data_IF_649426411385
#
_entry.id   IF_649426411385
#
_cell.length_a   1.000
_cell.length_b   1.000
_cell.length_c   1.000
_cell.angle_alpha   90.00
_cell.angle_beta   90.00
_cell.angle_gamma   90.00
#
_symmetry.space_group_name_H-M   'P 1'
#
loop_
_entity.id
_entity.type
_entity.pdbx_description
1 polymer ?
#
# COMPACT_ATOMS: atom_id res chain seq x y z
N UNK A 1 -45.31 43.44 30.70
CA UNK A 1 -46.12 44.73 30.49
C UNK A 1 -46.62 43.86 29.26
N UNK A 2 -47.80 42.94 29.36
CA UNK A 2 -49.32 43.25 28.55
C UNK A 2 -49.04 42.81 27.21
N UNK A 3 -49.62 42.16 26.18
CA UNK A 3 -50.88 40.91 26.30
C UNK A 3 -51.11 40.16 25.81
N UNK A 4 -51.83 39.25 26.32
CA UNK A 4 -52.45 37.95 26.01
C UNK A 4 -53.40 38.21 25.15
N UNK A 5 -53.62 37.48 23.90
CA UNK A 5 -55.60 37.71 23.67
C UNK A 5 -55.51 35.96 22.88
N UNK A 6 -56.68 35.53 23.59
CA UNK A 6 -57.25 34.64 23.49
C UNK A 6 -58.54 34.65 22.26
N UNK A 7 -59.21 33.70 21.88
CA UNK A 7 -60.53 34.02 21.36
C UNK A 7 -61.10 32.36 21.27
N UNK A 8 -62.37 32.39 21.24
CA UNK A 8 -63.06 31.33 22.17
C UNK A 8 -63.70 30.48 20.27
N UNK A 9 -64.19 29.50 20.62
CA UNK A 9 -64.78 28.36 20.48
C UNK A 9 -66.02 28.74 19.50
N UNK A 10 -66.43 27.70 18.26
CA UNK A 10 -67.78 27.47 18.13
C UNK A 10 -67.96 26.32 17.72
N UNK A 11 -69.02 25.69 18.50
CA UNK A 11 -69.59 24.29 18.36
C UNK A 11 -71.24 24.39 17.51
N UNK A 12 -70.99 23.55 16.43
CA UNK A 12 -72.36 23.62 16.00
C UNK A 12 -72.15 21.89 15.99
N UNK A 13 -73.37 21.51 16.65
CA UNK A 13 -73.61 20.11 16.14
C UNK A 13 -74.54 20.02 15.32
N UNK A 14 -74.54 18.70 14.45
CA UNK A 14 -75.48 18.33 13.59
C UNK A 14 -76.32 17.11 14.04
N UNK A 15 -77.28 16.55 13.86
CA UNK A 15 -77.71 15.69 14.52
C UNK A 15 -77.96 14.44 12.63
N UNK A 16 -77.84 13.59 12.55
CA UNK A 16 -78.13 12.84 11.13
C UNK A 16 -78.73 11.17 11.77
N UNK A 17 -79.68 11.32 11.20
CA UNK A 17 -80.56 10.19 11.45
C UNK A 17 -79.63 9.13 10.80
N UNK A 18 -80.11 7.83 11.59
CA UNK A 18 -79.20 6.78 11.49
C UNK A 18 -80.60 5.89 10.48
N UNK A 19 -80.11 5.50 8.60
CA UNK A 19 -80.88 4.46 8.14
C UNK A 19 -80.53 3.10 8.40
N UNK A 20 -81.16 2.29 8.78
CA UNK A 20 -80.17 0.72 9.10
C UNK A 20 -80.69 -0.14 7.52
N UNK A 21 -79.33 0.21 6.86
CA UNK A 21 -79.32 -1.40 5.71
C UNK A 21 -78.55 -2.53 6.54
N UNK A 22 -79.65 -3.89 6.60
CA UNK A 22 -78.67 -4.68 6.82
C UNK A 22 -77.79 -5.30 5.37
N UNK A 23 -76.01 -5.30 5.47
CA UNK A 23 -75.53 -5.78 5.09
C UNK A 23 -75.25 -7.47 5.48
N UNK A 24 -74.82 -8.28 4.53
CA UNK A 24 -74.66 -9.97 4.57
C UNK A 24 -73.55 -9.83 5.56
N UNK A 25 -73.01 -10.75 6.46
CA UNK A 25 -71.97 -11.39 7.15
C UNK A 25 -71.11 -11.49 6.06
N UNK A 26 -69.55 -10.68 6.23
CA UNK A 26 -68.33 -11.29 5.79
C UNK A 26 -68.07 -12.71 5.78
N UNK A 27 -67.38 -13.87 4.80
CA UNK A 27 -66.68 -14.91 4.84
C UNK A 27 -65.94 -14.77 5.69
N UNK A 28 -65.33 -16.15 6.69
CA UNK A 28 -64.49 -16.09 7.35
C UNK A 28 -62.84 -16.34 6.72
N UNK A 29 -62.19 -15.40 7.29
CA UNK A 29 -60.88 -15.03 6.15
C UNK A 29 -60.44 -16.51 6.59
N UNK A 30 -59.09 -16.54 5.27
CA UNK A 30 -58.59 -18.38 4.67
C UNK A 30 -57.68 -18.77 5.71
N UNK A 31 -57.62 -19.74 6.51
CA UNK A 31 -56.88 -20.13 7.53
C UNK A 31 -55.21 -20.07 6.70
N UNK A 32 -54.40 -19.44 7.55
CA UNK A 32 -53.13 -19.12 7.17
C UNK A 32 -52.05 -20.51 7.28
N UNK A 33 -52.02 -21.03 5.82
CA UNK A 33 -50.87 -21.96 6.21
C UNK A 33 -49.75 -21.66 6.82
N UNK A 34 -49.58 -22.59 7.84
CA UNK A 34 -47.76 -22.15 8.80
C UNK A 34 -47.29 -22.48 7.47
N UNK A 35 -46.58 -21.70 7.37
CA UNK A 35 -45.14 -21.52 6.72
C UNK A 35 -44.03 -21.92 7.95
N UNK A 36 -44.14 -23.66 7.36
CA UNK A 36 -42.75 -24.33 8.38
C UNK A 36 -41.66 -22.67 8.20
N UNK A 37 -40.91 -22.57 9.83
CA UNK A 37 -39.85 -21.66 9.55
C UNK A 37 -38.75 -22.27 7.98
N UNK A 38 -38.51 -21.34 7.80
CA UNK A 38 -37.07 -21.22 6.28
C UNK A 38 -35.96 -21.73 7.49
N UNK A 39 -35.29 -23.03 7.76
CA UNK A 39 -33.94 -23.11 8.38
C UNK A 39 -32.92 -22.05 7.45
N UNK A 40 -32.77 -21.00 8.34
CA UNK A 40 -31.84 -20.17 7.84
C UNK A 40 -30.92 -21.32 8.16
N UNK A 41 -30.07 -21.59 6.36
CA UNK A 41 -29.26 -22.37 6.34
C UNK A 41 -27.51 -22.11 7.53
N UNK A 42 -26.79 -22.32 8.06
CA UNK A 42 -25.57 -22.03 8.80
C UNK A 42 -24.89 -22.09 8.01
N UNK A 43 -24.08 -21.05 7.42
CA UNK A 43 -23.20 -20.63 7.01
C UNK A 43 -22.12 -22.21 6.97
N UNK A 44 -21.80 -22.68 5.82
CA UNK A 44 -21.09 -23.87 6.01
C UNK A 44 -20.23 -23.09 6.34
N UNK A 45 -19.03 -24.20 7.28
CA UNK A 45 -17.82 -23.72 7.51
C UNK A 45 -16.88 -23.86 6.74
N UNK A 46 -15.90 -22.43 6.26
CA UNK A 46 -15.19 -22.10 5.35
C UNK A 46 -14.14 -22.82 5.90
N UNK A 47 -13.44 -24.04 4.76
CA UNK A 47 -12.45 -24.52 4.71
C UNK A 47 -11.66 -23.93 5.31
N UNK A 48 -10.74 -24.93 5.83
CA UNK A 48 -8.88 -23.84 6.57
C UNK A 48 -8.34 -24.19 5.59
N UNK A 49 -7.18 -22.84 5.39
CA UNK A 49 -5.91 -22.69 4.69
C UNK A 49 -5.10 -23.19 5.37
N UNK A 50 -3.97 -24.08 4.60
CA UNK A 50 -2.46 -23.63 4.89
C UNK A 50 -1.73 -23.14 4.01
N UNK A 51 -1.08 -22.08 4.72
CA UNK A 51 -0.19 -21.48 3.79
C UNK A 51 1.58 -21.63 4.10
N UNK A 52 2.54 -21.35 2.98
CA UNK A 52 3.76 -21.49 3.55
C UNK A 52 4.39 -19.63 3.27
N UNK A 53 4.50 -19.35 4.59
CA UNK A 53 5.19 -18.06 4.91
C UNK A 53 6.57 -17.47 4.41
N UNK A 54 7.03 -16.24 4.17
CA UNK A 54 8.25 -15.70 4.36
C UNK A 54 9.75 -16.14 5.16
N UNK A 55 9.23 -16.79 5.80
CA UNK A 55 10.25 -18.07 6.67
C UNK A 55 10.20 -19.52 6.45
N UNK A 56 9.32 -19.95 5.43
CA UNK A 56 9.29 -21.02 4.98
C UNK A 56 8.69 -22.11 6.03
N UNK A 57 7.92 -21.32 6.63
CA UNK A 57 6.64 -22.12 7.93
C UNK A 57 5.40 -22.37 7.42
N UNK A 58 4.75 -23.85 7.29
CA UNK A 58 3.37 -23.95 7.27
C UNK A 58 2.83 -22.91 8.16
N UNK A 59 1.63 -22.49 7.75
CA UNK A 59 0.85 -21.90 8.75
C UNK A 59 -0.46 -22.33 8.07
N UNK A 60 -1.14 -22.75 9.65
CA UNK A 60 -2.47 -23.45 9.43
C UNK A 60 -3.45 -22.47 9.96
N UNK A 61 -4.37 -22.04 9.45
CA UNK A 61 -5.50 -21.49 9.44
C UNK A 61 -7.07 -21.98 9.69
N UNK A 62 -7.52 -22.46 10.90
CA UNK A 62 -8.71 -23.39 10.42
C UNK A 62 -9.80 -22.70 9.85
N UNK A 63 -10.01 -21.71 9.50
CA UNK A 63 -10.88 -20.99 8.38
C UNK A 63 -10.20 -19.63 7.93
N UNK A 64 -10.78 -18.90 7.28
CA UNK A 64 -10.31 -17.99 6.39
C UNK A 64 -10.22 -16.40 7.43
N UNK A 65 -9.27 -16.22 7.76
CA UNK A 65 -9.08 -14.97 8.92
C UNK A 65 -9.90 -13.98 8.65
N UNK A 66 -11.05 -13.23 9.86
CA UNK A 66 -11.68 -12.31 9.47
C UNK A 66 -11.24 -10.96 10.38
N UNK A 67 -10.06 -11.52 11.25
CA UNK A 67 -9.83 -10.41 12.22
C UNK A 67 -8.26 -10.25 11.89
N UNK A 68 -7.96 -9.27 11.22
CA UNK A 68 -6.52 -9.42 11.03
C UNK A 68 -6.09 -7.90 11.63
N UNK A 69 -4.59 -8.05 12.13
CA UNK A 69 -3.57 -7.49 12.52
C UNK A 69 -2.58 -6.98 11.96
N UNK A 70 -2.18 -5.61 11.46
CA UNK A 70 -1.14 -5.38 11.24
C UNK A 70 -0.08 -4.63 11.20
N UNK A 71 1.07 -5.29 11.93
CA UNK A 71 1.73 -4.62 13.01
C UNK A 71 3.33 -4.58 12.34
N UNK A 72 4.45 -3.83 12.97
CA UNK A 72 5.06 -4.02 12.84
C UNK A 72 6.28 -2.27 12.17
N UNK A 73 7.30 -2.63 11.90
CA UNK A 73 8.33 -1.13 10.62
C UNK A 73 7.43 -1.43 9.70
N UNK A 74 7.93 -0.59 8.89
CA UNK A 74 7.60 -0.42 7.39
C UNK A 74 6.46 -1.18 7.24
N UNK A 75 5.70 -0.63 7.64
CA UNK A 75 4.31 -1.38 8.04
C UNK A 75 3.23 -0.89 6.35
N UNK A 76 3.35 0.24 5.88
CA UNK A 76 3.02 0.54 4.38
C UNK A 76 3.04 -0.34 3.80
N UNK A 77 4.35 -0.96 2.96
CA UNK A 77 4.72 -1.85 2.49
C UNK A 77 3.95 -3.02 2.40
N UNK A 78 3.86 -3.35 3.62
CA UNK A 78 2.37 -4.69 3.75
C UNK A 78 1.06 -4.36 3.89
N UNK A 79 0.69 -3.47 4.41
CA UNK A 79 -0.65 -2.65 4.19
C UNK A 79 -1.12 -2.38 2.95
N UNK A 80 -0.32 -1.44 2.02
CA UNK A 80 -0.94 -1.30 0.38
C UNK A 80 -0.75 -2.26 -0.17
N UNK A 81 0.18 -3.59 -0.20
CA UNK A 81 -0.22 -4.98 -0.90
C UNK A 81 -1.71 -5.47 -0.14
N UNK A 82 -1.35 -5.95 0.96
CA UNK A 82 -2.83 -6.09 1.37
C UNK A 82 -4.02 -5.20 0.95
N UNK A 83 -4.06 -4.06 0.98
CA UNK A 83 -5.59 -3.27 0.02
C UNK A 83 -5.46 -3.47 -0.88
N UNK A 84 -4.78 -4.02 -1.82
CA UNK A 84 -4.98 -4.72 -3.61
C UNK A 84 -6.28 -5.67 -3.07
N UNK A 85 -6.42 -6.24 -2.08
CA UNK A 85 -7.51 -6.82 -2.03
C UNK A 85 -8.47 -6.18 -1.22
N UNK A 86 -9.93 -6.40 -1.82
CA UNK A 86 -11.43 -5.73 -1.81
C UNK A 86 -11.39 -6.66 0.04
N UNK A 87 -11.16 -7.40 0.42
CA UNK A 87 -11.32 -7.80 1.66
C UNK A 87 -10.98 -7.53 2.79
N UNK A 88 -9.63 -6.66 2.73
CA UNK A 88 -8.80 -6.28 3.18
C UNK A 88 -9.80 -4.75 4.47
N UNK A 89 -10.38 -4.57 3.71
CA UNK A 89 -11.43 -3.01 4.26
C UNK A 89 -12.37 -3.77 5.18
N UNK A 90 -12.63 -4.81 5.24
CA UNK A 90 -13.73 -5.76 6.13
C UNK A 90 -12.73 -6.04 7.13
N UNK A 91 -11.89 -7.13 6.92
CA UNK A 91 -11.17 -8.26 7.82
C UNK A 91 -9.67 -7.48 8.41
N UNK A 92 -9.28 -6.44 8.20
CA UNK A 92 -8.33 -5.83 9.02
C UNK A 92 -9.39 -4.84 10.29
N UNK A 93 -8.46 -4.86 11.24
CA UNK A 93 -9.27 -4.69 12.21
C UNK A 93 -8.44 -3.70 13.15
N UNK A 94 -7.36 -3.97 13.14
CA UNK A 94 -6.30 -2.70 14.05
C UNK A 94 -4.66 -2.88 12.62
N UNK A 95 -4.08 -1.80 12.87
CA UNK A 95 -2.84 -1.21 12.47
C UNK A 95 -1.78 -0.72 13.39
N UNK A 96 -0.88 -0.72 12.83
CA UNK A 96 0.47 -0.22 13.45
C UNK A 96 0.05 1.65 12.76
N UNK A 97 0.81 2.55 13.64
CA UNK A 97 1.11 3.78 12.68
C UNK A 97 2.65 4.04 11.55
N UNK A 98 2.25 4.65 10.38
CA UNK A 98 3.35 4.34 10.05
C UNK A 98 4.15 5.76 9.95
N UNK A 99 5.73 5.78 10.10
CA UNK A 99 6.56 6.89 10.08
C UNK A 99 7.01 7.53 9.05
N UNK A 100 7.03 6.79 8.02
CA UNK A 100 7.23 7.93 6.38
C UNK A 100 6.49 7.92 5.57
N UNK A 101 6.62 8.70 4.60
CA UNK A 101 6.00 9.61 3.81
C UNK A 101 4.94 10.85 4.26
N UNK A 102 4.52 11.04 3.53
CA UNK A 102 3.38 12.76 3.36
C UNK A 102 2.29 12.41 3.97
N UNK A 103 1.51 11.31 4.05
CA UNK A 103 0.29 10.45 4.51
C UNK A 103 0.64 9.55 5.05
N UNK A 104 -1.18 8.85 4.86
CA UNK A 104 -1.28 7.26 4.96
C UNK A 104 -2.71 7.10 3.90
N UNK A 105 -1.87 6.13 3.06
CA UNK A 105 -2.51 5.64 1.49
C UNK A 105 -4.17 5.02 2.36
N UNK A 106 -3.93 4.23 3.13
CA UNK A 106 -5.14 3.44 3.96
C UNK A 106 -6.02 4.07 4.07
N UNK A 107 -5.77 5.08 4.96
CA UNK A 107 -6.54 5.81 5.56
C UNK A 107 -7.52 7.06 4.28
N UNK A 108 -6.80 6.99 3.03
CA UNK A 108 -7.12 7.23 2.00
C UNK A 108 -8.45 6.57 0.96
N UNK A 109 -7.97 5.59 1.22
CA UNK A 109 -8.68 4.62 0.48
C UNK A 109 -9.84 4.01 0.76
N UNK A 110 -10.09 3.26 2.67
CA UNK A 110 -10.54 2.28 3.17
C UNK A 110 -11.49 3.45 3.90
N UNK A 111 -12.83 3.02 3.40
CA UNK A 111 -14.09 3.73 3.83
C UNK A 111 -14.13 3.08 5.43
N UNK A 112 -13.35 1.90 6.05
CA UNK A 112 -13.64 1.70 7.59
C UNK A 112 -12.63 2.27 8.05
N UNK A 113 -11.61 3.20 7.88
CA UNK A 113 -10.73 2.90 8.53
C UNK A 113 -10.69 3.32 10.04
N UNK A 114 -11.49 4.31 10.27
CA UNK A 114 -12.16 5.23 11.53
C UNK A 114 -12.72 4.03 12.59
N UNK A 115 -12.85 2.78 12.03
CA UNK A 115 -13.13 2.05 12.64
C UNK A 115 -12.19 1.06 13.37
N UNK A 116 -11.22 1.17 12.59
CA UNK A 116 -10.06 0.36 13.06
C UNK A 116 -8.99 0.47 13.98
N UNK A 117 -8.50 -0.24 14.66
CA UNK A 117 -7.64 0.14 16.13
C UNK A 117 -6.29 0.63 15.56
N UNK A 118 -5.94 1.81 15.90
CA UNK A 118 -4.27 2.77 15.39
C UNK A 118 -4.12 1.84 16.62
N UNK A 119 -2.62 0.98 16.53
CA UNK A 119 -1.48 0.27 17.27
C UNK A 119 -0.32 1.96 17.18
N UNK A 120 0.23 1.94 18.44
CA UNK A 120 1.87 2.14 18.11
C UNK A 120 2.85 1.27 17.24
N UNK A 121 3.83 2.11 17.42
CA UNK A 121 4.59 1.86 16.19
C UNK A 121 5.21 0.38 16.67
N UNK A 122 5.60 0.32 18.22
CA UNK A 122 6.02 -0.74 18.48
C UNK A 122 4.99 -1.20 19.91
N UNK A 123 4.14 -1.13 19.33
CA UNK A 123 3.08 -2.08 20.16
C UNK A 123 3.74 -3.53 20.42
N UNK A 124 3.39 -4.11 22.08
CA UNK A 124 3.48 -4.90 22.37
C UNK A 124 2.86 -5.85 21.87
N UNK A 125 2.94 -7.35 22.45
CA UNK A 125 2.21 -8.34 22.22
C UNK A 125 0.71 -8.24 23.24
N UNK A 126 0.92 -7.92 24.35
CA UNK A 126 -0.50 -7.61 24.76
C UNK A 126 -1.71 -6.77 24.13
N UNK A 127 -1.10 -5.30 23.43
CA UNK A 127 -1.86 -4.67 22.74
C UNK A 127 -2.38 -5.49 21.83
N UNK A 128 -1.88 -5.70 20.86
CA UNK A 128 -2.05 -7.18 19.97
C UNK A 128 -2.73 -7.78 20.10
N UNK A 129 -3.07 -8.55 21.07
CA UNK A 129 -3.74 -9.70 21.72
C UNK A 129 -5.31 -9.06 22.01
N UNK A 130 -4.71 -8.03 23.04
CA UNK A 130 -6.21 -6.94 22.98
C UNK A 130 -7.31 -6.49 21.75
N UNK A 131 -7.07 -6.85 20.56
CA UNK A 131 -7.74 -7.13 19.61
C UNK A 131 -8.02 -7.91 19.41
N UNK A 132 -7.76 -9.10 19.73
CA UNK A 132 -8.36 -10.89 19.60
C UNK A 132 -8.23 -10.92 18.06
N UNK A 133 -6.63 -10.61 17.59
CA UNK A 133 -7.03 -11.26 16.03
C UNK A 133 -6.77 -12.51 16.14
N UNK A 134 -7.47 -13.41 15.07
CA UNK A 134 -7.14 -14.33 14.31
C UNK A 134 -6.00 -14.51 13.48
N UNK A 135 -5.15 -13.75 13.07
CA UNK A 135 -4.38 -13.32 12.11
C UNK A 135 -3.49 -12.31 12.58
N UNK A 136 -2.06 -11.92 12.54
CA UNK A 136 -1.27 -11.01 12.43
C UNK A 136 -0.38 -10.81 11.50
N UNK A 137 -0.32 -9.85 10.69
CA UNK A 137 0.68 -9.92 9.39
C UNK A 137 1.66 -9.12 9.74
N UNK A 138 3.40 -9.88 9.26
CA UNK A 138 4.14 -8.56 9.69
C UNK A 138 5.24 -9.37 8.57
N UNK A 139 6.09 -7.97 8.70
CA UNK A 139 7.57 -8.21 7.82
C UNK A 139 8.61 -9.89 8.67
N UNK A 140 8.92 -10.53 7.66
CA UNK A 140 9.35 -11.30 8.28
C UNK A 140 10.92 -10.87 9.14
N UNK A 141 11.35 -9.82 8.96
CA UNK A 141 12.95 -8.86 9.96
C UNK A 141 12.08 -8.49 11.52
N UNK A 142 10.86 -8.99 11.18
CA UNK A 142 10.72 -8.04 12.98
C UNK A 142 9.94 -9.95 13.40
N UNK A 143 10.21 -10.79 12.85
CA UNK A 143 9.78 -12.67 13.44
C UNK A 143 10.28 -12.05 15.23
N UNK A 144 11.66 -12.01 15.09
CA UNK A 144 12.29 -11.92 16.71
C UNK A 144 11.48 -11.23 17.66
N UNK A 145 11.77 -9.95 17.31
CA UNK A 145 11.46 -9.04 18.74
C UNK A 145 9.93 -8.59 18.61
N UNK A 146 9.07 -8.95 17.57
CA UNK A 146 7.47 -8.43 17.67
C UNK A 146 6.85 -10.11 17.44
N UNK A 147 7.25 -10.93 16.39
CA UNK A 147 6.41 -11.74 15.97
C UNK A 147 6.58 -13.12 17.13
N UNK A 148 7.51 -13.78 17.37
CA UNK A 148 7.32 -14.26 18.58
C UNK A 148 7.17 -14.11 20.05
N UNK A 149 6.95 -12.68 20.19
CA UNK A 149 6.12 -12.50 21.56
C UNK A 149 4.51 -12.82 21.17
N UNK A 150 4.17 -12.58 20.04
CA UNK A 150 2.40 -13.00 19.41
C UNK A 150 2.22 -14.18 19.45
N UNK A 151 3.25 -15.17 18.62
CA UNK A 151 3.09 -16.46 18.66
C UNK A 151 3.08 -17.22 19.89
N UNK A 152 3.89 -16.55 21.26
CA UNK A 152 3.56 -17.09 22.66
C UNK A 152 2.08 -16.59 23.31
N UNK A 153 1.88 -16.03 23.04
CA UNK A 153 -0.18 -15.92 23.31
C UNK A 153 -1.08 -16.70 22.70
N UNK A 154 -0.12 -17.75 21.33
CA UNK A 154 -0.88 -18.90 20.87
C UNK A 154 -1.77 -18.18 19.44
N UNK A 155 -1.50 -16.72 19.29
CA UNK A 155 -1.89 -16.46 18.37
C UNK A 155 -1.25 -16.28 16.62
N UNK A 156 -2.01 -16.74 15.43
CA UNK A 156 -1.33 -17.45 14.11
C UNK A 156 -0.66 -15.67 13.74
N UNK A 157 0.92 -15.73 13.45
CA UNK A 157 1.46 -15.13 12.39
C UNK A 157 1.88 -15.34 11.49
N UNK A 158 1.69 -14.65 10.35
CA UNK A 158 2.09 -15.02 8.90
C UNK A 158 3.04 -13.76 8.43
N UNK A 159 4.11 -14.07 8.51
CA UNK A 159 5.44 -13.57 7.47
C UNK A 159 5.38 -12.91 6.32
N UNK A 160 5.47 -11.91 6.06
CA UNK A 160 5.76 -11.84 4.31
C UNK A 160 7.35 -10.98 4.49
N UNK A 161 7.99 -10.90 3.16
CA UNK A 161 9.01 -10.38 2.78
C UNK A 161 8.92 -8.61 2.06
N UNK A 162 8.56 -8.97 0.60
CA UNK A 162 8.47 -8.42 -0.15
C UNK A 162 9.39 -7.39 -0.73
N UNK A 163 10.74 -7.90 -0.78
CA UNK A 163 11.63 -7.04 -0.72
C UNK A 163 12.40 -7.29 -2.24
N UNK A 164 12.30 -8.49 -2.75
CA UNK A 164 12.28 -8.55 -4.71
C UNK A 164 11.45 -8.88 -5.49
N UNK A 165 10.91 -8.91 -6.43
CA UNK A 165 10.28 -9.27 -7.09
C UNK A 165 9.46 -10.82 -6.93
N UNK A 166 10.46 -11.53 -6.64
CA UNK A 166 10.17 -13.13 -6.46
C UNK A 166 9.66 -13.24 -5.00
N UNK A 167 9.69 -12.75 -4.15
CA UNK A 167 9.27 -12.44 -3.02
C UNK A 167 7.78 -11.81 -3.07
N UNK A 168 7.87 -10.58 -3.82
CA UNK A 168 6.15 -10.08 -3.91
C UNK A 168 5.90 -10.85 -4.32
N UNK A 169 6.18 -12.06 -5.47
CA UNK A 169 5.17 -12.36 -6.03
C UNK A 169 4.70 -13.79 -5.76
N UNK A 170 5.71 -14.19 -4.79
CA UNK A 170 5.28 -15.00 -3.65
C UNK A 170 4.30 -15.02 -2.05
N UNK A 171 4.46 -13.30 -1.71
CA UNK A 171 3.85 -13.16 -0.85
C UNK A 171 2.62 -12.89 -1.69
N UNK A 172 2.26 -12.07 -2.42
CA UNK A 172 0.78 -11.90 -3.06
C UNK A 172 0.55 -13.61 -3.09
N UNK A 173 0.58 -14.15 -3.72
CA UNK A 173 0.03 -15.55 -3.85
C UNK A 173 -0.23 -15.92 -2.21
N UNK A 174 0.52 -15.90 -1.19
CA UNK A 174 0.10 -16.67 -0.29
C UNK A 174 -1.01 -15.36 0.34
N UNK A 175 -0.69 -14.08 0.35
CA UNK A 175 -2.28 -13.55 0.72
C UNK A 175 -3.12 -13.81 -0.16
N UNK A 176 -3.11 -14.59 -1.06
CA UNK A 176 -4.52 -14.51 -1.73
C UNK A 176 -5.19 -15.83 -1.52
N UNK A 177 -4.35 -16.76 -0.81
CA UNK A 177 -4.49 -18.06 -0.22
C UNK A 177 -5.81 -17.25 1.49
N UNK A 178 -4.99 -16.73 1.90
CA UNK A 178 -5.25 -16.11 3.25
C UNK A 178 -6.60 -15.25 3.20
N UNK A 179 -6.70 -14.45 2.27
CA UNK A 179 -7.86 -13.70 1.64
C UNK A 179 -8.98 -14.81 1.37
N UNK A 180 -8.86 -15.39 0.32
CA UNK A 180 -9.88 -16.62 -0.29
C UNK A 180 -10.07 -15.57 -2.05
N UNK A 181 -9.15 -15.33 -2.40
CA UNK A 181 -9.13 -14.37 -3.77
C UNK A 181 -7.73 -14.85 -4.31
N UNK A 182 -7.23 -16.12 -4.40
CA UNK A 182 -6.28 -16.27 -5.50
C UNK A 182 -6.18 -15.31 -6.91
N UNK A 183 -7.61 -15.25 -7.67
CA UNK A 183 -7.66 -14.45 -8.59
C UNK A 183 -7.08 -13.51 -8.70
N UNK A 184 -7.65 -12.70 -7.72
CA UNK A 184 -7.01 -10.97 -7.52
C UNK A 184 -5.39 -11.27 -7.33
N UNK A 185 -4.98 -11.74 -5.95
CA UNK A 185 -3.45 -12.11 -6.34
C UNK A 185 -2.72 -12.39 -7.91
N UNK A 186 -3.35 -13.27 -8.75
CA UNK A 186 -2.94 -13.12 -9.80
C UNK A 186 -3.10 -12.14 -10.73
N UNK A 187 -4.09 -11.47 -10.70
CA UNK A 187 -3.92 -10.38 -11.31
C UNK A 187 -3.62 -9.12 -11.40
N UNK A 188 -3.16 -8.90 -9.76
CA UNK A 188 -1.92 -8.15 -9.25
C UNK A 188 -0.92 -8.54 -9.81
N UNK A 189 -0.32 -9.65 -9.66
CA UNK A 189 0.94 -10.28 -9.81
C UNK A 189 1.15 -10.00 -11.45
N UNK A 190 0.08 -10.05 -12.12
CA UNK A 190 -0.23 -10.13 -13.66
C UNK A 190 0.29 -8.91 -14.26
N UNK A 191 -0.33 -7.49 -13.15
CA UNK A 191 -0.21 -6.49 -13.68
C UNK A 191 1.38 -6.06 -13.51
N UNK A 192 2.13 -6.78 -12.71
CA UNK A 192 3.46 -6.11 -12.58
C UNK A 192 4.45 -7.42 -13.56
N UNK A 193 4.34 -8.21 -13.73
CA UNK A 193 4.74 -9.07 -14.69
C UNK A 193 4.79 -8.67 -16.30
N UNK A 194 3.41 -7.45 -16.52
CA UNK A 194 3.46 -7.24 -17.75
C UNK A 194 4.08 -6.20 -17.99
N UNK A 195 4.30 -5.19 -16.92
CA UNK A 195 5.08 -3.81 -16.85
C UNK A 195 6.45 -4.30 -16.71
N UNK A 196 6.91 -5.20 -16.67
CA UNK A 196 8.26 -5.65 -16.38
C UNK A 196 9.17 -6.41 -17.38
N UNK A 197 8.03 -7.59 -18.08
CA UNK A 197 8.51 -7.63 -19.45
C UNK A 197 8.30 -6.68 -20.27
N UNK A 198 7.23 -5.79 -20.63
CA UNK A 198 7.68 -4.63 -21.52
C UNK A 198 9.12 -3.27 -21.47
N UNK A 199 8.75 -3.25 -20.05
CA UNK A 199 10.56 -2.35 -19.43
C UNK A 199 11.86 -3.23 -20.48
N UNK A 200 11.64 -4.61 -19.93
CA UNK A 200 13.15 -5.79 -20.39
C UNK A 200 13.11 -5.68 -21.75
N UNK A 201 12.06 -6.12 -22.11
CA UNK A 201 11.97 -5.90 -23.90
C UNK A 201 12.42 -4.62 -24.90
N UNK A 202 11.60 -3.32 -23.76
CA UNK A 202 12.61 -1.81 -24.71
C UNK A 202 14.12 -1.83 -24.43
N UNK A 203 14.26 -2.40 -23.36
CA UNK A 203 15.91 -2.13 -23.14
C UNK A 203 16.72 -3.00 -23.68
N UNK A 204 15.77 -4.26 -24.02
CA UNK A 204 17.00 -5.14 -24.37
C UNK A 204 18.16 -4.66 -26.13
N UNK A 205 18.90 -5.03 -25.47
CA UNK A 205 19.80 -4.82 -26.48
C UNK A 205 20.55 -3.32 -26.44
N UNK A 206 20.04 -2.49 -25.54
CA UNK A 206 20.73 -1.16 -25.23
C UNK A 206 21.45 -0.84 -24.64
N UNK A 207 22.76 0.13 -24.57
CA UNK A 207 23.97 0.26 -23.73
C UNK A 207 23.02 0.23 -22.22
N UNK A 208 24.00 0.10 -21.54
CA UNK A 208 23.92 0.07 -19.57
C UNK A 208 24.19 1.26 -19.11
N UNK A 209 23.70 2.40 -19.19
CA UNK A 209 24.15 3.68 -18.41
C UNK A 209 25.05 3.14 -16.75
N UNK A 210 25.76 3.52 -16.53
CA UNK A 210 26.20 3.76 -15.08
C UNK A 210 25.57 4.35 -13.99
N UNK A 211 24.98 3.50 -13.07
CA UNK A 211 23.61 4.62 -12.36
C UNK A 211 23.79 4.14 -11.15
N UNK A 212 24.02 5.29 -10.46
CA UNK A 212 23.87 5.17 -8.68
C UNK A 212 22.49 5.70 -8.25
N UNK A 213 22.12 4.76 -7.38
CA UNK A 213 20.93 5.25 -6.22
C UNK A 213 21.22 5.33 -5.12
N UNK A 214 20.72 6.74 -4.35
CA UNK A 214 21.12 6.93 -2.68
C UNK A 214 19.80 7.37 -1.94
N UNK A 215 19.90 7.01 -0.85
CA UNK A 215 19.01 7.42 -0.27
C UNK A 215 19.96 8.24 0.70
N UNK A 216 19.28 9.73 0.75
CA UNK A 216 19.39 11.39 1.49
C UNK A 216 18.84 10.65 2.86
N UNK A 217 19.40 11.13 3.80
CA UNK A 217 19.21 11.06 5.22
C UNK A 217 20.03 12.02 6.32
N UNK A 218 19.42 12.97 6.72
CA UNK A 218 19.61 13.95 7.64
C UNK A 218 19.18 13.95 8.99
N UNK A 219 18.74 13.11 9.59
CA UNK A 219 17.60 12.63 10.68
C UNK A 219 18.10 13.09 11.75
N UNK A 220 19.99 12.38 11.67
CA UNK A 220 20.87 12.50 12.95
C UNK A 220 21.76 13.74 13.35
N UNK A 221 21.22 14.93 12.57
CA UNK A 221 21.36 16.08 12.98
C UNK A 221 23.14 16.13 11.51
N UNK A 222 23.61 15.35 10.58
CA UNK A 222 24.56 15.15 9.69
C UNK A 222 23.94 14.41 8.20
N UNK A 223 24.08 15.12 7.03
CA UNK A 223 24.07 14.46 5.77
C UNK A 223 24.86 13.04 5.97
N UNK A 224 23.92 12.20 5.27
CA UNK A 224 24.49 10.75 5.04
C UNK A 224 23.74 10.60 3.74
N UNK A 225 24.54 10.15 2.79
CA UNK A 225 24.68 9.32 1.55
C UNK A 225 24.69 8.20 1.60
N UNK A 226 22.76 7.10 1.64
CA UNK A 226 23.57 5.40 1.61
C UNK A 226 22.76 4.87 0.01
N UNK A 227 23.75 3.91 0.16
CA UNK A 227 23.13 2.42 -1.07
C UNK A 227 22.78 1.32 -0.41
N UNK A 228 22.03 0.99 -1.14
CA UNK A 228 21.00 -0.24 -1.07
C UNK A 228 22.01 -1.48 -1.50
N UNK A 229 21.69 -2.87 -0.60
CA UNK A 229 22.04 -4.08 -0.79
C UNK A 229 21.65 -3.75 -2.13
N UNK A 230 23.20 -5.38 -2.26
CA UNK A 230 22.40 -5.62 -3.92
C UNK A 230 21.41 -6.79 -4.23
N UNK A 231 20.80 -7.66 -3.15
CA UNK A 231 19.50 -7.98 -3.33
C UNK A 231 17.50 -7.54 -3.14
N UNK A 232 18.29 -6.13 -2.30
CA UNK A 232 17.53 -5.28 -2.55
C UNK A 232 16.14 -4.76 -3.92
N UNK A 233 15.26 -4.59 -3.65
CA UNK A 233 14.72 -3.83 -4.83
C UNK A 233 15.16 -2.86 -5.34
N UNK A 234 15.74 -1.92 -4.73
CA UNK A 234 16.31 -0.77 -5.44
C UNK A 234 17.29 -1.19 -6.66
N UNK A 235 18.48 -2.22 -5.90
CA UNK A 235 19.26 -2.37 -7.00
C UNK A 235 18.54 -2.91 -8.21
N UNK A 236 17.99 -4.14 -8.05
CA UNK A 236 17.16 -4.83 -8.88
C UNK A 236 16.25 -3.78 -10.14
N UNK A 237 15.56 -3.36 -9.71
CA UNK A 237 14.95 -1.38 -10.59
C UNK A 237 15.99 -1.12 -10.97
N UNK A 238 17.16 -0.87 -10.98
CA UNK A 238 18.36 -0.14 -11.40
C UNK A 238 18.59 -1.37 -12.72
N UNK A 239 18.52 -2.79 -12.04
CA UNK A 239 19.05 -3.90 -13.41
C UNK A 239 17.81 -3.90 -14.44
N UNK A 240 16.42 -3.93 -13.78
CA UNK A 240 15.64 -4.44 -14.65
C UNK A 240 15.74 -3.10 -16.02
N UNK A 241 15.50 -2.17 -15.36
CA UNK A 241 15.12 -0.99 -16.08
C UNK A 241 16.53 -0.20 -17.08
N UNK A 242 17.30 -2.03 -17.14
CA UNK A 242 18.83 -1.86 -17.94
C UNK A 242 20.26 -0.49 -17.85
N UNK A 243 19.89 -0.42 -16.49
CA UNK A 243 21.28 0.39 -15.77
C UNK A 243 22.19 -0.94 -15.37
N UNK A 244 23.34 -0.14 -15.01
CA UNK A 244 24.50 -1.27 -14.25
C UNK A 244 25.06 -0.06 -13.06
N UNK A 245 24.57 -1.04 -11.86
CA UNK A 245 24.49 -0.29 -10.65
C UNK A 245 26.32 0.06 -10.17
N UNK A 246 26.52 0.64 -9.92
CA UNK A 246 27.90 1.65 -9.84
C UNK A 246 28.15 0.76 -8.51
N UNK A 247 27.51 0.52 -7.52
CA UNK A 247 28.10 -0.01 -6.21
C UNK A 247 28.37 -1.51 -6.37
N UNK A 248 28.33 -2.28 -7.39
CA UNK A 248 28.47 -3.57 -7.44
C UNK A 248 29.02 -4.08 -6.52
N UNK A 249 30.49 -3.52 -6.59
CA UNK A 249 31.99 -4.20 -6.41
C UNK A 249 32.01 -3.56 -4.49
N UNK A 250 31.33 -2.53 -3.78
CA UNK A 250 31.37 -2.08 -2.62
C UNK A 250 31.35 -3.06 -2.01
N UNK A 251 31.60 -3.12 -0.24
CA UNK A 251 31.83 -3.76 0.63
C UNK A 251 30.12 -3.15 1.37
N UNK A 252 29.20 -3.99 1.29
CA UNK A 252 27.55 -3.84 1.55
C UNK A 252 27.74 -4.46 3.01
N UNK A 253 26.78 -3.81 3.67
CA UNK A 253 26.26 -4.53 4.89
C UNK A 253 24.62 -5.01 4.72
N UNK A 254 23.93 -5.56 5.42
CA UNK A 254 22.61 -6.03 5.34
C UNK A 254 21.49 -5.11 4.95
N UNK A 255 21.98 -4.03 5.06
CA UNK A 255 21.22 -2.46 5.03
C UNK A 255 21.69 -1.51 4.68
N UNK A 256 20.97 -0.80 4.32
CA UNK A 256 21.81 0.41 4.01
C UNK A 256 22.97 0.90 4.08
N UNK A 257 23.85 1.19 3.26
CA UNK A 257 25.17 1.61 4.04
C UNK A 257 25.67 3.26 3.60
N UNK A 258 26.30 3.20 4.23
CA UNK A 258 26.76 5.19 4.28
C UNK A 258 28.18 4.75 3.52
N UNK A 259 28.20 5.97 2.52
CA UNK A 259 29.26 6.14 1.74
C UNK A 259 29.40 7.42 1.29
N UNK A 260 30.85 8.02 1.08
CA UNK A 260 30.98 9.27 1.36
C UNK A 260 31.27 10.02 -0.34
N UNK A 261 31.20 11.38 -0.39
CA UNK A 261 31.46 11.99 -1.42
C UNK A 261 32.45 11.49 -2.08
N UNK A 262 33.65 11.33 -1.90
CA UNK A 262 34.79 10.83 -2.24
C UNK A 262 34.65 9.28 -3.24
N UNK A 263 33.89 8.26 -2.18
CA UNK A 263 33.71 7.11 -2.74
C UNK A 263 32.56 7.51 -4.30
N UNK A 264 31.38 8.04 -3.88
CA UNK A 264 30.01 8.94 -5.07
C UNK A 264 31.11 9.36 -5.93
N UNK A 265 31.84 10.28 -5.93
CA UNK A 265 33.14 10.90 -7.34
C UNK A 265 33.83 9.80 -7.99
N UNK A 266 34.24 8.87 -7.12
CA UNK A 266 35.08 7.60 -7.70
C UNK A 266 34.34 7.15 -8.70
N UNK A 267 33.14 6.44 -8.46
CA UNK A 267 32.31 5.52 -9.15
C UNK A 267 31.68 6.54 -10.70
N UNK A 268 32.32 7.78 -10.21
CA UNK A 268 31.72 8.86 -11.92
C UNK A 268 30.89 7.93 -12.80
N UNK A 269 29.50 7.66 -12.10
CA UNK A 269 27.80 7.40 -12.28
C UNK A 269 27.74 8.45 -13.59
N UNK A 270 27.05 7.74 -14.79
CA UNK A 270 26.46 8.61 -15.53
C UNK A 270 24.63 8.78 -15.28
N UNK A 271 24.50 8.34 -13.90
CA UNK A 271 23.09 8.86 -13.92
C UNK A 271 22.82 8.82 -12.17
N UNK A 272 23.08 9.73 -11.55
CA UNK A 272 22.40 9.94 -9.72
C UNK A 272 20.90 10.18 -9.69
N UNK A 273 20.68 9.38 -8.94
CA UNK A 273 19.06 9.01 -8.75
C UNK A 273 19.25 9.17 -6.54
N UNK A 274 18.12 10.33 -6.17
CA UNK A 274 18.25 10.13 -5.05
C UNK A 274 16.94 10.59 -4.58
N UNK A 275 16.92 9.19 -3.72
CA UNK A 275 15.38 8.73 -2.88
C UNK A 275 15.33 10.02 -1.58
N UNK A 276 14.47 10.42 -0.95
CA UNK A 276 14.18 10.89 0.72
C UNK A 276 12.80 10.47 1.05
N UNK A 277 12.88 10.07 2.19
CA UNK A 277 11.84 9.34 2.75
C UNK A 277 11.08 10.49 3.65
N UNK A 278 11.89 11.14 4.31
CA UNK A 278 11.61 12.19 4.85
C UNK A 278 11.64 14.17 4.77
N UNK A 279 12.09 13.93 3.62
CA UNK A 279 11.85 15.53 2.96
C UNK A 279 11.26 15.29 1.74
N UNK A 280 11.09 15.85 1.38
CA UNK A 280 10.74 16.38 -0.51
C UNK A 280 11.86 16.52 -0.94
N UNK A 281 12.10 15.08 -2.61
CA UNK A 281 13.45 15.16 -2.87
C UNK A 281 13.81 15.62 -3.75
N UNK A 282 12.86 17.03 -4.35
CA UNK A 282 13.06 17.91 -5.16
C UNK A 282 13.70 19.02 -4.87
N UNK A 283 13.30 19.51 -3.14
CA UNK A 283 14.15 20.23 -2.78
C UNK A 283 15.92 19.65 -2.01
N UNK A 284 15.73 18.01 -1.56
CA UNK A 284 16.85 18.00 -1.53
C UNK A 284 17.73 18.04 -2.63
N UNK A 285 17.09 17.37 -3.90
CA UNK A 285 18.12 17.23 -5.34
C UNK A 285 18.65 18.71 -5.61
N UNK A 286 17.46 19.89 -5.15
CA UNK A 286 17.40 21.36 -5.53
C UNK A 286 19.32 22.24 -4.80
N UNK A 287 19.22 21.49 -3.57
CA UNK A 287 20.37 22.03 -2.52
C UNK A 287 21.33 21.36 -3.33
N UNK A 288 21.38 19.99 -3.19
CA UNK A 288 23.17 18.94 -4.41
C UNK A 288 23.54 19.76 -5.35
N UNK A 289 22.37 19.83 -6.34
CA UNK A 289 22.60 21.09 -7.26
C UNK A 289 23.44 22.14 -7.37
N UNK A 290 23.04 22.82 -5.87
CA UNK A 290 23.93 23.87 -5.79
C UNK A 290 24.97 24.37 -5.21
N UNK A 291 25.50 22.93 -4.15
CA UNK A 291 26.30 22.37 -3.87
C UNK A 291 27.51 22.34 -4.79
N UNK A 292 28.84 23.32 -4.71
CA UNK A 292 30.00 23.29 -5.68
C UNK A 292 30.29 21.95 -5.63
N UNK A 293 30.92 20.87 -4.60
CA UNK A 293 31.09 19.63 -4.22
C UNK A 293 30.64 18.71 -5.12
N UNK A 294 28.79 18.62 -5.30
CA UNK A 294 27.88 18.05 -5.67
C UNK A 294 28.32 18.63 -7.50
N UNK A 295 28.30 19.91 -7.91
CA UNK A 295 28.73 20.46 -9.27
C UNK A 295 29.88 19.99 -9.67
N UNK A 296 30.82 19.31 -8.97
CA UNK A 296 31.89 18.79 -9.89
C UNK A 296 31.50 17.47 -10.20
N UNK A 297 30.71 16.47 -9.79
CA UNK A 297 30.51 15.14 -10.55
C UNK A 297 30.01 15.28 -11.90
N UNK A 298 30.45 14.69 -12.68
CA UNK A 298 30.00 14.86 -13.85
C UNK A 298 27.99 14.49 -14.33
N UNK A 299 27.82 13.57 -13.67
CA UNK A 299 26.35 13.78 -13.53
C UNK A 299 25.79 15.24 -13.64
N UNK A 300 26.47 15.52 -12.39
CA UNK A 300 26.05 17.38 -11.91
C UNK A 300 25.79 17.98 -13.20
N UNK A 301 26.71 18.10 -13.52
CA UNK A 301 27.11 19.41 -15.18
C UNK A 301 26.31 18.80 -15.70
N UNK A 302 25.80 17.59 -16.23
CA UNK A 302 24.87 17.02 -17.46
C UNK A 302 23.57 16.98 -17.18
N UNK A 303 23.35 17.24 -16.13
CA UNK A 303 21.64 17.19 -15.58
C UNK A 303 21.33 15.86 -15.00
N UNK A 304 22.27 15.16 -15.31
CA UNK A 304 21.83 13.85 -15.09
C UNK A 304 21.50 13.45 -12.91
N UNK A 305 21.56 14.45 -12.41
CA UNK A 305 21.26 14.21 -10.81
C UNK A 305 19.87 14.31 -10.56
N UNK A 306 19.05 13.35 -10.36
CA UNK A 306 17.58 13.20 -10.22
C UNK A 306 16.88 12.99 -8.86
N UNK A 307 15.51 13.79 -8.80
CA UNK A 307 15.19 13.43 -7.11
C UNK A 307 14.19 12.31 -7.90
N UNK A 308 14.09 11.18 -6.95
CA UNK A 308 13.56 9.95 -7.19
C UNK A 308 12.05 9.88 -6.92
N UNK A 309 11.05 9.95 -7.34
CA UNK A 309 9.65 10.32 -7.85
C UNK A 309 8.94 9.64 -6.54
N UNK A 310 7.99 10.49 -6.10
CA UNK A 310 6.89 9.94 -4.78
C UNK A 310 5.92 10.37 -4.94
N UNK A 311 4.57 10.07 -4.09
CA UNK A 311 3.23 10.31 -3.95
C UNK A 311 3.28 10.35 -2.65
N UNK A 312 2.89 9.67 -1.84
CA UNK A 312 2.27 9.69 -0.67
C UNK A 312 3.37 8.63 -0.18
N UNK A 313 4.18 8.16 -0.27
CA UNK A 313 5.45 7.32 -0.45
C UNK A 313 6.59 7.42 -1.77
N UNK A 314 7.45 6.96 -1.18
CA UNK A 314 8.61 7.08 -2.16
C UNK A 314 8.28 5.83 -3.46
N UNK A 315 8.35 6.28 -4.15
CA UNK A 315 8.83 4.90 -5.76
C UNK A 315 9.57 3.61 -5.52
N UNK A 316 10.60 3.77 -4.78
CA UNK A 316 11.98 3.13 -4.53
C UNK A 316 11.56 2.11 -3.50
N UNK A 317 10.58 1.86 -3.01
CA UNK A 317 10.52 0.93 -1.45
C UNK A 317 9.62 -0.09 -1.82
N UNK A 318 10.43 -0.96 -1.30
CA UNK A 318 9.22 -1.97 -1.60
C UNK A 318 7.42 -2.72 -0.96
N UNK A 319 6.75 -1.12 -1.69
CA UNK A 319 5.56 -1.39 -1.34
C UNK A 319 4.99 -1.50 -2.69
N UNK A 320 3.67 -1.18 -3.38
CA UNK A 320 2.98 -1.15 -4.64
C UNK A 320 3.77 -0.54 -5.21
N UNK A 321 4.78 0.50 -4.86
CA UNK A 321 4.55 1.57 -5.82
C UNK A 321 5.79 1.45 -6.66
N UNK A 322 6.70 0.25 -6.07
CA UNK A 322 7.99 0.20 -6.88
C UNK A 322 8.12 0.09 -8.67
N UNK A 323 7.11 -0.38 -9.29
CA UNK A 323 6.78 -0.65 -10.64
C UNK A 323 6.45 0.81 -10.83
N UNK A 324 6.09 1.57 -10.89
CA UNK A 324 6.00 3.01 -10.97
C UNK A 324 7.40 3.69 -11.24
N UNK A 325 7.80 3.57 -10.00
CA UNK A 325 9.55 4.15 -9.89
C UNK A 325 10.60 2.67 -10.96
N UNK A 326 10.08 1.81 -11.12
CA UNK A 326 10.71 0.81 -12.37
C UNK A 326 10.45 1.86 -13.61
N UNK A 327 9.36 1.93 -13.93
CA UNK A 327 8.69 2.75 -15.15
C UNK A 327 9.75 4.01 -15.11
N UNK A 328 9.87 4.95 -14.23
CA UNK A 328 10.30 6.21 -14.47
C UNK A 328 11.65 6.15 -14.73
N UNK A 329 12.59 4.99 -13.89
CA UNK A 329 13.86 4.89 -14.03
C UNK A 329 14.12 4.58 -15.52
N UNK A 330 13.37 3.21 -16.11
CA UNK A 330 13.62 2.89 -17.41
C UNK A 330 13.67 3.87 -18.32
N UNK A 331 12.35 4.76 -17.77
CA UNK A 331 12.26 6.19 -19.22
C UNK A 331 13.33 7.26 -18.75
N UNK A 332 14.18 7.30 -17.82
CA UNK A 332 15.47 8.36 -17.51
C UNK A 332 16.54 8.04 -17.71
N UNK A 333 16.71 6.20 -17.90
CA UNK A 333 18.06 5.77 -18.53
C UNK A 333 18.20 5.58 -19.66
N UNK A 334 17.00 5.21 -20.42
CA UNK A 334 16.78 5.26 -21.82
C UNK A 334 15.58 5.97 -22.56
N UNK A 335 15.86 7.28 -22.59
CA UNK A 335 14.67 7.99 -23.16
C UNK A 335 14.25 7.89 -24.40
N UNK A 336 15.03 7.44 -25.16
CA UNK A 336 14.90 7.05 -26.89
C UNK A 336 14.05 5.86 -26.90
N UNK A 337 13.70 5.04 -25.81
CA UNK A 337 13.42 3.86 -26.04
C UNK A 337 11.81 3.95 -25.12
N UNK A 338 11.85 4.67 -24.30
CA UNK A 338 10.06 5.59 -23.97
C UNK A 338 9.96 6.61 -24.13
N UNK A 339 9.77 6.89 -25.48
CA UNK A 339 9.07 8.24 -26.26
C UNK A 339 7.73 8.49 -25.90
N UNK A 340 7.59 9.44 -25.30
CA UNK A 340 6.37 10.26 -25.08
C UNK A 340 5.90 8.99 -23.52
N UNK A 341 6.64 8.89 -23.04
CA UNK A 341 6.69 8.26 -21.27
C UNK A 341 5.46 9.16 -20.63
N UNK A 342 4.34 9.08 -20.49
CA UNK A 342 3.51 9.69 -19.22
C UNK A 342 3.46 9.32 -18.00
N UNK A 343 4.02 9.81 -17.05
CA UNK A 343 4.22 8.80 -15.61
C UNK A 343 2.85 9.30 -14.69
N UNK A 344 2.01 10.68 -15.37
CA UNK A 344 1.22 10.49 -14.38
C UNK A 344 -0.42 9.66 -15.28
N UNK A 345 -0.30 9.22 -16.43
CA UNK A 345 -0.92 8.16 -17.05
C UNK A 345 -0.72 7.06 -16.29
N UNK A 346 0.72 6.72 -16.33
CA UNK A 346 1.24 5.27 -15.69
C UNK A 346 0.40 5.34 -14.29
N UNK A 347 0.21 6.24 -13.65
CA UNK A 347 -0.03 6.39 -12.41
C UNK A 347 -1.10 5.96 -11.99
N UNK A 348 -2.36 6.56 -12.82
CA UNK A 348 -3.65 6.46 -13.13
C UNK A 348 -3.77 5.17 -13.48
N UNK A 349 -3.18 4.92 -14.27
CA UNK A 349 -3.78 2.85 -14.61
C UNK A 349 -3.12 2.05 -13.53
N UNK A 350 -2.21 2.08 -12.35
CA UNK A 350 -2.12 1.93 -11.55
C UNK A 350 -2.42 1.61 -10.19
N UNK A 351 -3.01 3.06 -10.36
CA UNK A 351 -4.34 3.51 -8.86
C UNK A 351 -5.81 2.50 -9.70
N UNK A 352 -5.74 2.58 -10.71
CA UNK A 352 -7.53 2.32 -10.69
C UNK A 352 -6.80 0.64 -11.27
N UNK A 353 -5.75 0.36 -11.66
CA UNK A 353 -6.37 -1.64 -11.57
C UNK A 353 -5.57 -2.19 -10.29
N UNK A 354 -5.19 -1.25 -9.47
CA UNK A 354 -4.56 -1.95 -8.29
C UNK A 354 -5.84 -1.62 -7.07
N UNK A 355 -6.22 -0.68 -7.14
CA UNK A 355 -7.06 0.25 -6.24
C UNK A 355 -8.47 0.00 -6.54
N UNK A 356 -8.71 0.39 -7.54
CA UNK A 356 -9.97 0.60 -8.22
C UNK A 356 -10.43 1.95 -8.23
N UNK A 357 -9.46 2.80 -8.33
CA UNK A 357 -9.75 4.04 -8.21
C UNK A 357 -9.76 4.84 -9.08
N UNK A 358 -11.07 6.10 -9.37
CA UNK A 358 -11.31 6.81 -10.56
C UNK A 358 -10.21 7.50 -10.78
N UNK A 359 -10.46 8.25 -12.14
CA UNK A 359 -9.88 9.94 -12.49
C UNK A 359 -9.95 10.88 -11.35
N UNK A 360 -10.82 10.73 -11.09
CA UNK A 360 -11.57 12.01 -10.11
C UNK A 360 -10.76 11.89 -9.00
N UNK A 361 -10.63 10.73 -8.09
CA UNK A 361 -10.18 10.71 -6.92
C UNK A 361 -8.95 10.66 -6.74
N UNK A 362 -7.63 10.35 -7.91
CA UNK A 362 -6.49 10.28 -8.38
C UNK A 362 -6.36 11.39 -8.54
N UNK A 363 -7.14 12.38 -9.06
CA UNK A 363 -6.55 13.93 -9.21
C UNK A 363 -6.85 14.69 -8.22
N UNK A 364 -7.89 14.51 -7.43
CA UNK A 364 -8.31 14.62 -6.07
C UNK A 364 -7.39 15.10 -4.68
N UNK A 365 -7.01 13.90 -4.71
CA UNK A 365 -6.49 13.19 -3.60
C UNK A 365 -4.69 12.72 -3.70
N UNK A 366 -4.45 12.25 -5.01
CA UNK A 366 -2.95 11.29 -5.06
C UNK A 366 -2.46 12.45 -5.90
N UNK A 367 -2.49 12.74 -6.96
CA UNK A 367 -2.15 13.85 -7.76
C UNK A 367 -1.37 14.85 -7.30
N UNK A 368 -1.85 15.78 -6.35
CA UNK A 368 -1.54 16.47 -5.70
C UNK A 368 -0.24 16.04 -4.63
N UNK A 369 0.07 14.98 -4.23
CA UNK A 369 0.83 14.21 -3.63
C UNK A 369 2.74 14.65 -4.11
N UNK A 370 2.53 14.49 -5.33
CA UNK A 370 3.33 14.24 -6.39
C UNK A 370 4.79 14.92 -6.02
N UNK A 371 5.99 14.02 -5.89
CA UNK A 371 7.19 15.18 -5.60
C UNK A 371 8.25 13.87 -6.69
N UNK A 372 8.93 14.53 -6.76
CA UNK A 372 10.51 14.62 -7.51
C UNK A 372 10.62 14.80 -8.84
N UNK A 373 11.36 14.24 -9.73
CA UNK A 373 11.54 14.74 -11.13
C UNK A 373 10.82 13.98 -11.90
N UNK A 374 9.17 14.11 -12.03
CA UNK A 374 8.10 14.16 -12.74
C UNK A 374 7.89 14.67 -13.93
N UNK A 375 7.85 14.16 -15.16
CA UNK A 375 7.86 14.65 -16.69
C UNK A 375 6.82 15.65 -16.03
#
# INVERSE_FOLDING_TARGET
MKHRTLTFALLTALSLTITACAAPLPAPPPTRADTAPVAVASPTPQAGVTVVDALGREVTLPALPQRIVLTGRALFMIADAIYTFPEASQRIVGMGQTAQGSGNFVKLIDPNYAAKAVLERDAGAEQVAALQPDLVILKSTAAEITGKPIEALGIPVLYVDFETPEQYFRDLATLGQVFGNPARAQAVADFYRRKIAQIEQAVAGAPRPRALLLYYNDRDGSVAFNIPPLNWIQTTMVQIAGGQPVWSDAKLGKGWTQVTLEQIAAWDADFIFVVSYFKNPSEVVGALKADPNWQALRATREGRLFAFPADLYSWDQPDTRWILGLTWLAGRLHPERFPGLDMEAEAKAFYRELYGLDEAFFMAQIRPTFQGDLP
#
